data_IF_358591991028
#
_entry.id   IF_358591991028
#
_cell.length_a   1.000
_cell.length_b   1.000
_cell.length_c   1.000
_cell.angle_alpha   90.00
_cell.angle_beta   90.00
_cell.angle_gamma   90.00
#
_symmetry.space_group_name_H-M   'P 1'
#
loop_
_entity.id
_entity.type
_entity.pdbx_description
1 polymer ?
#
# COMPACT_ATOMS: atom_id res chain seq x y z
N UNK A 1 -0.20 -3.18 9.16
CA UNK A 1 1.36 -3.40 8.94
C UNK A 1 1.40 -1.90 8.52
N UNK A 2 2.52 -1.49 9.10
CA UNK A 2 3.06 -0.36 8.32
C UNK A 2 4.47 -0.39 8.55
N UNK A 3 5.49 -0.08 7.55
CA UNK A 3 6.92 -0.34 7.69
C UNK A 3 6.92 1.12 6.73
N UNK A 4 8.08 2.13 7.60
CA UNK A 4 8.75 3.64 7.13
C UNK A 4 9.81 3.34 6.92
N UNK A 5 10.81 3.83 6.01
CA UNK A 5 12.57 3.83 5.82
C UNK A 5 12.47 4.55 4.05
N UNK A 6 14.12 4.75 3.60
CA UNK A 6 14.35 4.90 2.89
C UNK A 6 13.86 3.71 1.81
N UNK A 7 13.04 3.94 0.65
CA UNK A 7 12.76 3.12 -0.63
C UNK A 7 13.89 3.88 -1.64
N UNK A 8 13.84 2.63 -2.67
CA UNK A 8 14.58 2.53 -3.91
C UNK A 8 13.70 1.81 -4.91
N UNK A 9 12.24 1.44 -4.34
CA UNK A 9 11.63 0.83 -5.78
C UNK A 9 12.32 -1.11 -5.77
N UNK A 10 13.44 -1.38 -5.40
CA UNK A 10 13.81 -2.73 -4.98
C UNK A 10 13.98 -3.27 -3.01
N UNK A 11 14.77 -1.82 -2.34
CA UNK A 11 15.01 -1.69 -1.45
C UNK A 11 14.04 -0.82 -0.27
N UNK A 12 13.77 -1.14 0.55
CA UNK A 12 13.68 -0.62 1.55
C UNK A 12 15.28 -0.44 2.68
N UNK A 13 15.90 0.81 2.31
CA UNK A 13 17.02 0.28 3.43
C UNK A 13 18.05 -0.39 2.94
N UNK A 14 18.82 -1.25 3.62
CA UNK A 14 19.23 -1.96 3.15
C UNK A 14 18.74 -4.05 2.60
N UNK A 15 17.04 -3.94 2.94
CA UNK A 15 16.66 -4.67 3.09
C UNK A 15 16.06 -5.13 1.45
N UNK A 16 16.04 -6.05 1.28
CA UNK A 16 15.59 -6.38 -0.15
C UNK A 16 14.03 -6.00 -0.15
N UNK A 17 13.46 -5.78 -0.97
CA UNK A 17 11.79 -5.67 -0.71
C UNK A 17 10.66 -7.36 -0.93
N UNK A 18 11.60 -8.28 -1.65
CA UNK A 18 10.92 -9.32 -1.06
C UNK A 18 11.21 -10.23 0.24
N UNK A 19 11.95 -9.83 0.55
CA UNK A 19 12.22 -10.39 1.85
C UNK A 19 11.13 -10.04 2.63
N UNK A 20 11.03 -8.83 2.51
CA UNK A 20 9.97 -8.04 3.64
C UNK A 20 8.73 -8.84 3.42
N UNK A 21 8.17 -9.26 2.31
CA UNK A 21 7.16 -10.19 2.29
C UNK A 21 7.45 -11.66 2.46
N UNK A 22 8.43 -12.23 2.71
CA UNK A 22 8.93 -13.47 3.21
C UNK A 22 8.80 -13.17 4.60
N UNK A 23 9.41 -12.51 5.21
CA UNK A 23 9.08 -12.44 6.73
C UNK A 23 7.68 -12.33 7.46
N UNK A 24 6.36 -11.45 6.52
CA UNK A 24 5.42 -11.60 6.94
C UNK A 24 4.55 -12.43 6.57
N UNK A 25 4.84 -13.69 5.83
CA UNK A 25 4.29 -14.48 5.25
C UNK A 25 5.05 -15.89 6.76
N UNK A 26 6.06 -15.68 6.96
CA UNK A 26 6.84 -16.36 8.10
C UNK A 26 6.07 -16.17 9.39
N UNK A 27 5.89 -15.23 9.73
CA UNK A 27 4.92 -14.55 10.85
C UNK A 27 3.98 -15.07 10.98
N UNK A 28 3.02 -14.80 10.13
CA UNK A 28 1.79 -15.06 9.88
C UNK A 28 1.75 -16.59 10.26
N UNK A 29 2.38 -17.52 9.28
CA UNK A 29 2.59 -19.06 10.10
C UNK A 29 2.72 -19.66 10.98
N UNK A 30 3.49 -19.15 11.98
CA UNK A 30 4.14 -19.23 12.88
C UNK A 30 3.03 -18.30 14.38
N UNK A 31 2.35 -17.47 13.91
CA UNK A 31 1.75 -17.12 14.82
C UNK A 31 0.11 -18.01 14.60
N UNK A 32 -0.22 -18.26 13.26
CA UNK A 32 -1.47 -18.94 12.89
C UNK A 32 -2.20 -17.86 12.83
N UNK A 33 -2.14 -16.81 12.13
CA UNK A 33 -2.93 -15.80 12.23
C UNK A 33 -4.25 -15.74 11.24
N UNK A 34 -5.43 -15.83 11.60
CA UNK A 34 -6.08 -16.03 10.63
C UNK A 34 -7.28 -14.28 10.08
N UNK A 35 -6.84 -13.11 10.48
CA UNK A 35 -7.37 -11.91 9.97
C UNK A 35 -6.76 -11.88 8.39
N UNK A 36 -7.37 -10.48 8.29
CA UNK A 36 -6.92 -9.68 6.90
C UNK A 36 -5.78 -8.72 7.43
N UNK A 37 -4.84 -8.97 6.59
CA UNK A 37 -3.65 -8.26 7.20
C UNK A 37 -3.29 -7.11 5.52
N UNK A 38 -3.66 -6.11 6.09
CA UNK A 38 -3.32 -4.72 4.64
C UNK A 38 -1.85 -4.07 5.00
N UNK A 39 -1.12 -3.99 4.09
CA UNK A 39 0.35 -3.61 4.16
C UNK A 39 0.58 -1.73 3.74
N UNK A 40 0.63 -0.77 4.82
CA UNK A 40 0.98 0.19 4.08
C UNK A 40 2.50 0.51 3.90
N UNK A 41 3.00 1.01 2.65
CA UNK A 41 4.87 0.95 2.48
C UNK A 41 4.83 2.38 2.58
N UNK A 42 5.17 3.36 3.81
CA UNK A 42 5.87 4.36 3.75
C UNK A 42 7.07 4.49 3.34
N UNK A 43 7.52 4.24 2.21
CA UNK A 43 8.51 4.49 1.79
C UNK A 43 8.43 4.58 -0.32
N UNK A 44 9.50 5.70 -0.35
CA UNK A 44 9.85 6.31 -1.79
C UNK A 44 9.94 4.91 -2.84
N UNK A 45 9.32 4.76 -3.74
CA UNK A 45 9.36 4.47 -4.83
C UNK A 45 8.58 2.56 -4.87
N UNK A 46 8.46 2.50 -3.97
CA UNK A 46 8.22 1.17 -3.29
C UNK A 46 6.84 0.52 -3.77
N UNK A 47 5.93 1.87 -4.55
CA UNK A 47 4.32 1.19 -5.22
C UNK A 47 4.76 1.48 -6.56
N UNK A 48 5.88 1.64 -7.30
CA UNK A 48 6.43 1.32 -8.67
C UNK A 48 6.49 0.45 -9.48
N UNK A 49 6.71 -0.90 -8.12
CA UNK A 49 6.92 -2.43 -8.75
C UNK A 49 6.13 -3.32 -8.63
N UNK A 50 4.83 -3.26 -9.36
CA UNK A 50 3.88 -3.94 -9.24
C UNK A 50 4.02 -5.41 -8.99
N UNK A 51 4.61 -5.38 -9.91
CA UNK A 51 4.82 -7.48 -10.73
C UNK A 51 5.65 -7.42 -8.67
N UNK A 52 6.23 -7.43 -8.68
CA UNK A 52 6.84 -7.93 -7.08
C UNK A 52 6.15 -7.27 -6.16
N UNK A 53 4.96 -6.37 -5.93
CA UNK A 53 4.01 -6.61 -5.61
C UNK A 53 2.90 -7.43 -5.25
N UNK A 54 2.57 -7.89 -6.51
CA UNK A 54 1.78 -8.75 -6.60
C UNK A 54 2.02 -10.26 -6.33
N UNK A 55 3.39 -10.47 -6.86
CA UNK A 55 3.79 -11.86 -6.25
C UNK A 55 4.25 -11.81 -4.45
N UNK A 56 4.10 -10.44 -4.25
CA UNK A 56 4.35 -10.48 -2.69
C UNK A 56 2.93 -10.65 -1.86
N UNK A 57 1.88 -9.64 -2.70
CA UNK A 57 0.51 -9.89 -1.60
C UNK A 57 0.32 -11.24 -1.70
N UNK A 58 0.52 -12.33 -2.81
CA UNK A 58 -0.13 -13.63 -2.97
C UNK A 58 1.21 -14.64 -1.88
N UNK A 59 1.96 -14.26 -1.58
CA UNK A 59 3.14 -15.04 -1.08
C UNK A 59 3.07 -14.90 0.46
N UNK A 60 2.69 -13.26 0.84
CA UNK A 60 2.62 -12.73 2.24
C UNK A 60 0.57 -12.86 2.69
N UNK A 61 0.22 -13.46 1.13
CA UNK A 61 -1.47 -13.55 1.45
C UNK A 61 -2.38 -12.07 2.36
N UNK A 62 -1.95 -10.77 1.83
CA UNK A 62 -2.08 -9.73 2.24
C UNK A 62 -3.35 -9.70 1.34
N UNK A 63 -4.31 -9.03 1.85
CA UNK A 63 -5.48 -8.01 1.13
C UNK A 63 -5.28 -7.41 0.66
N UNK A 64 -4.31 -6.68 0.95
CA UNK A 64 -3.91 -5.35 -0.20
C UNK A 64 -2.53 -4.91 0.32
N UNK A 65 -2.39 -4.20 -0.29
CA UNK A 65 -0.91 -3.25 -0.30
C UNK A 65 -1.15 -1.51 -0.91
N UNK A 66 -0.83 -0.67 -0.03
CA UNK A 66 -0.97 0.64 -0.39
C UNK A 66 0.49 1.43 -0.21
N UNK A 67 1.10 1.96 -0.99
CA UNK A 67 2.36 2.83 -0.89
C UNK A 67 2.07 3.83 -1.71
N UNK A 68 3.51 4.37 -1.93
CA UNK A 68 4.36 5.64 -3.34
C UNK A 68 5.29 5.04 -4.55
N UNK A 69 4.33 5.61 -5.76
CA UNK A 69 5.45 5.17 -6.91
C UNK A 69 6.52 5.97 -7.18
N UNK A 70 6.69 7.06 -6.26
CA UNK A 70 7.57 8.16 -6.57
C UNK A 70 8.33 8.67 -5.16
N UNK A 71 9.21 9.45 -5.36
CA UNK A 71 9.96 9.82 -4.35
C UNK A 71 9.31 10.84 -3.78
N UNK A 72 8.51 10.40 -2.64
CA UNK A 72 7.62 10.91 -1.59
C UNK A 72 8.50 12.20 -1.34
N UNK A 73 7.46 12.90 -0.76
CA UNK A 73 7.63 14.24 0.22
C UNK A 73 7.82 13.70 1.36
N UNK A 74 8.74 14.07 2.57
CA UNK A 74 8.38 13.19 3.75
C UNK A 74 7.28 13.93 4.47
N UNK A 75 6.64 15.21 4.30
CA UNK A 75 6.06 15.38 5.65
C UNK A 75 4.29 15.53 5.06
N UNK A 76 4.07 15.36 3.35
CA UNK A 76 3.29 14.66 2.74
C UNK A 76 2.85 13.67 2.91
N UNK A 77 3.88 12.23 2.68
CA UNK A 77 3.59 11.13 2.76
C UNK A 77 3.23 10.87 4.47
N UNK A 78 3.87 11.33 5.50
CA UNK A 78 3.59 11.12 7.02
C UNK A 78 2.13 11.54 7.09
N UNK A 79 1.68 12.68 6.69
CA UNK A 79 0.29 12.87 6.43
C UNK A 79 -0.82 11.77 5.99
N UNK A 80 -0.70 11.49 4.87
CA UNK A 80 -1.53 10.40 4.14
C UNK A 80 -1.05 9.37 5.03
N UNK A 81 0.26 8.82 5.38
CA UNK A 81 -0.42 7.65 6.50
C UNK A 81 -0.58 7.59 7.16
N UNK A 82 -0.93 8.66 8.42
CA UNK A 82 -1.64 8.90 9.51
C UNK A 82 -2.78 8.89 8.86
N UNK A 83 -3.76 9.99 8.14
CA UNK A 83 -5.00 9.68 7.71
C UNK A 83 -5.65 8.38 7.51
N UNK A 84 -4.60 7.94 6.11
CA UNK A 84 -5.00 6.32 6.53
C UNK A 84 -5.09 5.35 7.67
N UNK A 85 -4.05 5.13 8.48
CA UNK A 85 -4.02 4.57 9.43
C UNK A 85 -5.24 5.05 10.55
N UNK A 86 -5.64 5.65 10.59
CA UNK A 86 -6.66 6.52 10.82
C UNK A 86 -7.86 6.00 11.02
N UNK A 87 -8.46 6.39 9.51
CA UNK A 87 -9.49 6.38 8.90
C UNK A 87 -9.60 4.43 8.45
N UNK A 88 -8.70 3.59 8.04
CA UNK A 88 -9.03 2.15 8.28
C UNK A 88 -9.00 0.99 9.46
N UNK A 89 -8.04 1.99 10.59
CA UNK A 89 -8.54 1.70 12.27
C UNK A 89 -10.13 1.94 12.58
N UNK A 90 -10.18 3.13 12.32
CA UNK A 90 -11.74 3.69 12.71
C UNK A 90 -12.74 2.84 12.36
N UNK A 91 -12.63 2.25 11.05
CA UNK A 91 -14.33 1.48 10.45
C UNK A 91 -13.49 0.21 10.59
N UNK A 92 -12.64 -0.15 11.02
CA UNK A 92 -12.49 -1.53 12.05
C UNK A 92 -12.34 -2.88 10.88
N UNK A 93 -11.20 -2.41 9.99
CA UNK A 93 -11.27 -4.02 8.80
C UNK A 93 -10.82 -5.31 9.45
N UNK A 94 -11.72 -5.47 10.04
CA UNK A 94 -11.06 -6.35 11.28
C UNK A 94 -11.79 -8.15 10.69
N UNK A 95 -12.40 -8.15 9.45
CA UNK A 95 -13.04 -8.69 9.17
C UNK A 95 -12.81 -9.41 7.12
N UNK A 96 -12.63 -10.31 6.70
CA UNK A 96 -12.32 -10.02 5.08
C UNK A 96 -13.06 -9.27 4.16
N UNK A 97 -12.53 -7.94 4.16
CA UNK A 97 -13.55 -7.05 3.66
C UNK A 97 -13.64 -7.29 2.09
N UNK A 98 -14.64 -6.91 1.43
CA UNK A 98 -15.04 -6.71 -0.11
C UNK A 98 -13.87 -5.78 -0.76
N UNK A 99 -13.35 -6.14 -1.96
CA UNK A 99 -12.52 -5.35 -3.07
C UNK A 99 -13.31 -3.92 -3.24
N UNK A 100 -14.79 -3.41 -3.54
CA UNK A 100 -15.44 -2.29 -3.32
C UNK A 100 -15.00 -1.23 -2.30
N UNK A 101 -15.04 -2.41 -1.09
CA UNK A 101 -15.56 -1.83 0.56
C UNK A 101 -14.33 -1.46 0.91
N UNK A 102 -12.97 -2.14 0.47
CA UNK A 102 -11.95 -1.74 0.95
C UNK A 102 -11.51 0.50 0.14
N UNK A 103 -11.78 -0.10 -1.92
CA UNK A 103 -11.98 1.39 -2.28
C UNK A 103 -12.14 2.24 -1.68
N UNK A 104 -13.65 1.98 -0.92
CA UNK A 104 -14.50 2.98 -0.46
C UNK A 104 -13.80 3.30 0.93
N UNK A 105 -13.19 2.32 1.61
CA UNK A 105 -12.66 3.13 2.82
C UNK A 105 -10.81 4.11 2.45
N UNK A 106 -10.85 3.86 0.94
CA UNK A 106 -9.41 4.45 0.64
C UNK A 106 -9.85 5.93 0.06
N UNK A 107 -10.83 5.67 -0.59
CA UNK A 107 -11.24 7.04 -0.96
C UNK A 107 -12.24 8.06 0.28
N UNK A 108 -12.55 7.19 1.12
CA UNK A 108 -12.70 8.10 2.59
C UNK A 108 -11.69 8.91 3.04
N UNK A 109 -10.52 8.22 3.61
CA UNK A 109 -9.71 8.10 4.29
C UNK A 109 -8.49 9.66 2.93
N UNK A 110 -8.95 9.58 1.84
CA UNK A 110 -7.67 10.73 1.07
C UNK A 110 -8.83 12.19 0.57
N UNK A 111 -10.19 11.44 0.41
CA UNK A 111 -11.20 12.68 0.64
C UNK A 111 -10.48 13.85 1.08
N UNK A 112 -10.06 14.51 2.10
CA UNK A 112 -9.41 15.64 2.48
C UNK A 112 -8.34 16.13 1.67
N UNK A 113 -7.73 15.28 0.36
CA UNK A 113 -6.51 15.66 -0.09
C UNK A 113 -7.08 15.64 -1.10
N UNK A 114 -6.89 17.56 -1.97
CA UNK A 114 -6.67 17.88 -3.71
C UNK A 114 -6.02 16.89 -4.35
N UNK A 115 -6.74 15.69 -5.31
CA UNK A 115 -6.44 14.81 -5.89
C UNK A 115 -4.91 15.40 -6.87
N UNK A 116 -4.72 16.76 -7.06
CA UNK A 116 -3.32 17.29 -7.64
C UNK A 116 -2.51 17.66 -7.06
N UNK A 117 -2.76 17.98 -5.85
CA UNK A 117 -1.45 18.49 -4.20
C UNK A 117 -0.46 17.02 -4.53
N UNK A 118 0.82 18.04 -4.84
CA UNK A 118 1.93 17.67 -5.36
C UNK A 118 2.57 16.79 -4.39
N UNK A 119 2.74 15.40 -4.54
CA UNK A 119 3.17 14.83 -3.42
C UNK A 119 4.97 14.37 -3.18
N UNK A 120 5.11 14.59 -4.64
CA UNK A 120 6.72 14.03 -5.23
C UNK A 120 7.08 14.26 -5.97
N UNK A 121 7.78 13.61 -6.52
CA UNK A 121 8.26 13.02 -8.26
C UNK A 121 9.00 12.45 -8.74
N UNK A 122 9.33 11.38 -9.89
CA UNK A 122 10.09 10.58 -9.75
C UNK A 122 11.33 11.69 -11.20
N UNK A 123 11.86 10.40 -11.43
CA UNK A 123 13.04 10.87 -12.27
C UNK A 123 12.45 12.14 -13.86
N UNK A 124 11.67 12.13 -14.54
CA UNK A 124 10.74 12.51 -15.33
C UNK A 124 9.82 13.39 -14.96
N UNK A 125 9.24 14.35 -13.98
CA UNK A 125 8.55 15.09 -13.86
C UNK A 125 7.92 14.86 -11.98
N UNK A 126 7.37 15.96 -11.44
CA UNK A 126 6.63 16.17 -10.07
C UNK A 126 5.13 14.97 -10.28
N UNK A 127 5.07 14.57 -8.97
CA UNK A 127 3.75 13.53 -9.09
C UNK A 127 2.82 13.88 -8.08
N UNK A 128 1.83 14.30 -8.71
CA UNK A 128 0.29 14.11 -7.61
C UNK A 128 0.03 12.76 -7.27
N UNK A 129 -0.85 13.65 -5.86
CA UNK A 129 -1.26 12.38 -5.10
C UNK A 129 -2.01 11.06 -6.03
N UNK A 130 -2.60 11.46 -7.33
CA UNK A 130 -3.59 10.62 -7.60
C UNK A 130 -2.71 10.32 -8.86
N UNK A 131 -1.59 10.51 -8.90
CA UNK A 131 -0.10 10.14 -9.65
C UNK A 131 0.59 9.46 -9.15
N UNK A 132 1.33 10.06 -8.09
CA UNK A 132 2.15 9.28 -6.73
C UNK A 132 1.82 7.94 -6.01
N UNK A 133 0.51 7.56 -5.86
CA UNK A 133 -0.37 6.47 -5.65
C UNK A 133 -0.16 4.98 -5.94
N UNK A 134 -0.01 4.45 -4.93
CA UNK A 134 -0.54 2.59 -5.67
C UNK A 134 -1.20 2.34 -4.59
N UNK A 135 -2.54 1.85 -4.73
CA UNK A 135 -3.68 0.30 -4.12
C UNK A 135 -3.40 -0.61 -4.88
N UNK A 136 -3.08 -1.31 -4.50
CA UNK A 136 -3.09 -3.12 -4.54
C UNK A 136 -4.10 -4.09 -3.96
N UNK A 137 -5.19 -4.73 -4.82
CA UNK A 137 -6.04 -5.28 -3.61
C UNK A 137 -6.37 -6.68 -4.41
N UNK A 138 -6.15 -7.94 -3.35
CA UNK A 138 -6.48 -8.67 -3.26
C UNK A 138 -8.16 -9.55 -3.56
N UNK A 139 -8.88 -10.47 -4.51
CA UNK A 139 -10.18 -11.00 -3.91
C UNK A 139 -10.54 -11.83 -2.95
N UNK A 140 -9.22 -12.35 -1.94
CA UNK A 140 -8.88 -13.06 -0.85
C UNK A 140 -8.37 -14.31 -1.65
N UNK A 141 -8.65 -14.61 -2.91
CA UNK A 141 -7.98 -15.75 -3.58
C UNK A 141 -6.42 -15.54 -4.14
N UNK A 142 -5.54 -15.68 -3.27
CA UNK A 142 -4.02 -15.97 -3.00
C UNK A 142 -3.52 -16.43 -4.50
N UNK A 143 -3.96 -17.52 -5.12
CA UNK A 143 -3.80 -17.67 -6.31
C UNK A 143 -4.11 -16.81 -7.59
N UNK A 144 -4.59 -16.31 -7.35
CA UNK A 144 -5.20 -15.02 -8.03
C UNK A 144 -4.28 -13.72 -8.49
N UNK A 145 -4.34 -13.15 -9.71
CA UNK A 145 -3.24 -11.90 -9.53
C UNK A 145 -4.05 -10.65 -8.98
N UNK A 146 -3.38 -10.13 -7.79
CA UNK A 146 -4.31 -9.00 -7.18
C UNK A 146 -4.83 -7.83 -8.52
N UNK A 147 -6.26 -7.12 -7.80
CA UNK A 147 -6.57 -6.17 -8.72
C UNK A 147 -5.48 -4.83 -8.57
N UNK A 148 -5.02 -4.07 -9.56
CA UNK A 148 -4.61 -2.48 -9.27
C UNK A 148 -5.81 -1.27 -9.32
N UNK A 149 -6.02 -1.47 -8.03
CA UNK A 149 -6.98 0.06 -7.76
C UNK A 149 -6.63 1.33 -7.66
N UNK A 150 -5.30 1.40 -8.07
CA UNK A 150 -4.96 2.72 -7.87
C UNK A 150 -5.51 4.25 -8.54
N UNK A 151 -5.70 3.45 -9.77
CA UNK A 151 -6.93 4.89 -10.55
C UNK A 151 -8.34 5.16 -10.27
N UNK A 152 -8.80 4.30 -8.91
CA UNK A 152 -9.93 4.39 -8.19
C UNK A 152 -9.95 5.44 -6.88
N UNK A 153 -8.87 5.78 -6.41
CA UNK A 153 -8.95 6.19 -5.32
C UNK A 153 -8.98 8.07 -5.18
N UNK A 154 -9.56 7.75 -6.39
CA UNK A 154 -9.77 9.77 -6.76
C UNK A 154 -11.08 9.68 -7.73
N UNK A 155 -11.56 8.52 -8.34
CA UNK A 155 -12.62 8.68 -9.25
C UNK A 155 -13.98 8.81 -8.03
#
# INVERSE_FOLDING_TARGET
LQIAGHGSGKKIASTQFGTVFETIASVQKEKKFNGSIGLIMSSCLMGSNKELISQGIRQARLQWFFGYNCASLWMESTLIDTFLLYFLTKKGIHVQPTQDYLIKCFQDALALFDKNYLIGSDEISEKSIREGLTLMISDGDFRRKPFDASSLLFS
#
